data_IF_961049310257
#
_entry.id   IF_961049310257
#
_cell.length_a   1.000
_cell.length_b   1.000
_cell.length_c   1.000
_cell.angle_alpha   90.00
_cell.angle_beta   90.00
_cell.angle_gamma   90.00
#
_symmetry.space_group_name_H-M   'P 1'
#
loop_
_entity.id
_entity.type
_entity.pdbx_description
1 polymer ?
#
# COMPACT_ATOMS: atom_id res chain seq x y z
N UNK A 1 16.50 -2.31 2.60
CA UNK A 1 16.36 -4.01 3.08
C UNK A 1 15.70 -4.87 1.82
N UNK A 2 15.48 -6.04 2.23
CA UNK A 2 14.79 -7.11 1.03
C UNK A 2 13.55 -6.86 1.12
N UNK A 3 12.78 -6.53 3.00
CA UNK A 3 11.60 -6.41 2.65
C UNK A 3 10.66 -5.11 2.25
N UNK A 4 11.72 -4.01 1.89
CA UNK A 4 11.45 -2.93 0.76
C UNK A 4 11.35 -3.72 -0.84
N UNK A 5 11.87 -4.10 -1.00
CA UNK A 5 11.94 -4.42 -2.60
C UNK A 5 10.99 -5.68 -2.33
N UNK A 6 10.62 -6.94 -1.30
CA UNK A 6 9.68 -7.17 -1.91
C UNK A 6 8.28 -6.38 -1.62
N UNK A 7 7.80 -5.37 -0.89
CA UNK A 7 6.78 -4.91 -0.65
C UNK A 7 6.69 -4.20 -2.08
N UNK A 8 7.59 -3.42 -2.60
CA UNK A 8 7.58 -3.17 -3.83
C UNK A 8 6.88 -3.42 -4.56
N UNK A 9 7.72 -4.93 -5.29
CA UNK A 9 6.66 -5.96 -6.30
C UNK A 9 5.78 -6.21 -6.11
N UNK A 10 5.17 -6.31 -4.75
CA UNK A 10 3.66 -6.95 -4.19
C UNK A 10 2.93 -5.45 -4.94
N UNK A 11 3.58 -4.16 -4.63
CA UNK A 11 2.27 -2.68 -5.03
C UNK A 11 2.49 -2.95 -6.66
N UNK A 12 3.73 -2.99 -6.76
CA UNK A 12 3.34 -3.08 -8.79
C UNK A 12 2.64 -4.10 -9.51
N UNK A 13 2.12 -5.60 -8.58
CA UNK A 13 1.64 -6.20 -9.02
C UNK A 13 0.07 -6.13 -8.91
N UNK A 14 -0.44 -5.27 -8.25
CA UNK A 14 -2.17 -4.72 -7.97
C UNK A 14 -2.19 -3.64 -9.00
N UNK A 15 -3.80 -4.17 -9.39
CA UNK A 15 -4.15 -3.63 -10.04
C UNK A 15 -4.54 -2.22 -9.96
N UNK A 16 -4.99 -1.60 -8.64
CA UNK A 16 -4.82 -0.54 -8.57
C UNK A 16 -3.40 -0.07 -8.69
N UNK A 17 -2.14 -0.42 -8.72
CA UNK A 17 -0.91 0.37 -9.58
C UNK A 17 -1.07 0.45 -10.63
N UNK A 18 -1.66 -0.67 -11.15
CA UNK A 18 -1.65 -1.02 -13.13
C UNK A 18 -2.69 0.79 -13.50
N UNK A 19 -3.52 0.87 -12.45
CA UNK A 19 -4.51 1.83 -13.32
C UNK A 19 -3.88 3.17 -13.38
N UNK A 20 -2.59 3.41 -12.37
CA UNK A 20 -2.47 4.81 -11.76
C UNK A 20 -1.61 5.45 -12.94
N UNK A 21 -1.77 6.77 -13.17
CA UNK A 21 -0.82 7.49 -14.30
C UNK A 21 0.28 7.32 -13.83
N UNK A 22 1.14 7.72 -14.79
CA UNK A 22 2.44 7.40 -14.47
C UNK A 22 3.52 8.30 -13.30
N UNK A 23 3.53 9.42 -12.68
CA UNK A 23 3.33 10.20 -11.97
C UNK A 23 3.17 9.53 -10.74
N UNK A 24 1.18 8.89 -10.45
CA UNK A 24 1.33 8.10 -9.20
C UNK A 24 2.04 7.11 -8.96
N UNK A 25 1.98 6.47 -10.21
CA UNK A 25 3.05 5.17 -10.42
C UNK A 25 4.47 5.55 -9.77
N UNK A 26 5.45 6.52 -10.02
CA UNK A 26 6.34 7.36 -9.57
C UNK A 26 6.28 7.25 -8.36
N UNK A 27 5.35 7.89 -7.37
CA UNK A 27 4.82 8.24 -6.30
C UNK A 27 4.72 6.98 -5.29
N UNK A 28 3.97 6.37 -5.95
CA UNK A 28 3.64 5.07 -5.24
C UNK A 28 4.86 3.75 -5.03
N UNK A 29 5.98 4.16 -5.29
CA UNK A 29 7.32 3.50 -5.61
C UNK A 29 8.16 4.01 -4.40
N UNK A 30 7.96 5.27 -4.39
CA UNK A 30 9.23 5.80 -3.67
C UNK A 30 9.17 5.18 -1.95
N UNK A 31 10.65 5.65 -1.41
CA UNK A 31 10.95 4.39 -0.08
C UNK A 31 9.94 4.61 0.95
N UNK A 32 9.70 5.96 1.17
CA UNK A 32 8.56 6.58 2.12
C UNK A 32 7.45 5.87 1.79
N UNK A 33 6.70 5.72 0.71
CA UNK A 33 5.39 5.37 0.35
C UNK A 33 5.44 4.24 0.72
N UNK A 34 6.42 3.04 0.13
CA UNK A 34 6.50 1.56 0.32
C UNK A 34 6.52 1.16 1.79
N UNK A 35 6.95 2.16 2.69
CA UNK A 35 7.14 1.88 4.19
C UNK A 35 6.10 1.96 4.82
N UNK A 36 5.35 3.23 4.61
CA UNK A 36 3.88 3.12 4.75
C UNK A 36 2.88 2.19 4.73
N UNK A 37 3.10 1.93 3.35
CA UNK A 37 2.18 0.35 3.39
C UNK A 37 2.55 -0.22 4.33
N UNK A 38 3.85 -0.94 3.95
CA UNK A 38 4.71 -1.99 4.66
C UNK A 38 3.97 -1.77 6.05
N UNK A 39 4.02 -0.63 7.16
CA UNK A 39 3.38 -0.41 8.40
C UNK A 39 1.61 -0.70 8.27
N UNK A 40 1.43 -0.04 7.31
CA UNK A 40 -0.27 -0.18 7.32
C UNK A 40 -0.45 -1.73 7.30
N UNK A 41 0.29 -2.54 6.29
CA UNK A 41 -0.44 -3.96 6.36
C UNK A 41 -0.02 -4.30 7.83
N UNK A 42 1.33 -4.21 8.50
CA UNK A 42 1.13 -4.83 9.87
C UNK A 42 0.09 -4.20 11.07
N UNK A 43 -0.31 -3.01 11.02
CA UNK A 43 -1.57 -2.75 11.91
C UNK A 43 -2.84 -3.14 11.36
N UNK A 44 -3.30 -3.48 10.10
CA UNK A 44 -4.58 -3.97 9.74
C UNK A 44 -3.76 -5.59 10.29
N UNK A 45 -3.21 -6.60 10.28
CA UNK A 45 -3.18 -7.57 11.13
C UNK A 45 -3.87 -7.66 12.53
N UNK A 46 -3.61 -6.49 12.91
CA UNK A 46 -3.73 -6.61 14.40
C UNK A 46 -5.27 -5.52 14.52
N UNK A 47 -6.08 -4.41 13.78
CA UNK A 47 -6.81 -4.10 14.33
C UNK A 47 -7.96 -4.29 12.80
N UNK A 48 -7.56 -4.47 11.77
CA UNK A 48 -8.54 -4.96 10.35
C UNK A 48 -8.86 -4.22 9.43
N UNK A 49 -8.69 -3.80 7.97
CA UNK A 49 -9.00 -3.13 7.48
C UNK A 49 -9.83 -2.01 7.94
N UNK A 50 -11.15 -2.30 7.96
CA UNK A 50 -12.15 -1.28 8.29
C UNK A 50 -12.13 -0.21 9.18
N UNK A 51 -11.11 -0.66 10.80
CA UNK A 51 -10.80 0.17 11.36
C UNK A 51 -9.67 0.77 10.96
N UNK A 52 -8.97 0.54 10.32
CA UNK A 52 -7.44 1.45 9.77
C UNK A 52 -7.64 2.27 9.22
N UNK A 53 -8.60 2.37 8.19
CA UNK A 53 -8.93 3.16 6.73
C UNK A 53 -10.14 3.76 7.38
N UNK A 54 -10.58 4.18 9.11
CA UNK A 54 -11.38 5.32 9.81
C UNK A 54 -10.46 5.71 10.13
N UNK A 55 -9.18 5.44 11.03
CA UNK A 55 -8.22 6.14 11.48
C UNK A 55 -7.00 7.02 10.93
N UNK A 56 -6.79 6.05 9.42
CA UNK A 56 -5.43 6.42 8.82
C UNK A 56 -5.94 7.23 7.83
N UNK A 57 -5.29 9.10 7.92
CA UNK A 57 -5.12 9.54 7.23
C UNK A 57 -4.34 9.15 6.07
N UNK A 58 -3.98 8.09 5.01
CA UNK A 58 -3.57 7.46 4.11
C UNK A 58 -4.51 8.16 3.06
N UNK A 59 -4.06 8.37 2.00
CA UNK A 59 -4.19 8.76 0.38
C UNK A 59 -5.04 8.02 0.10
N UNK A 60 -6.22 7.90 -1.12
CA UNK A 60 -6.76 6.88 -1.41
C UNK A 60 -6.42 6.00 -2.49
N UNK A 61 -5.38 6.46 -3.30
CA UNK A 61 -4.83 5.45 -4.25
C UNK A 61 -3.93 4.35 -3.06
N UNK A 62 -3.14 4.76 -1.99
CA UNK A 62 -2.61 3.93 -0.94
C UNK A 62 -3.27 3.29 -0.16
N UNK A 63 -4.72 3.50 -0.16
CA UNK A 63 -5.85 2.81 0.57
C UNK A 63 -6.50 1.68 -0.38
N UNK A 64 -6.25 1.98 -1.62
CA UNK A 64 -6.85 0.58 -2.69
C UNK A 64 -5.71 -0.48 -2.97
N UNK A 65 -4.39 0.29 -2.75
CA UNK A 65 -3.40 -0.68 -2.86
C UNK A 65 -3.64 -1.58 -1.63
N UNK A 66 -3.41 -1.08 -0.69
CA UNK A 66 -3.43 -1.76 0.57
C UNK A 66 -4.81 -2.47 0.94
N UNK A 67 -5.80 -2.47 0.24
CA UNK A 67 -7.23 -3.41 0.51
C UNK A 67 -6.69 -4.31 -0.77
N UNK A 68 -6.52 -4.36 -1.29
CA UNK A 68 -5.70 -5.35 -2.60
C UNK A 68 -5.05 -6.26 -2.22
N UNK A 69 -3.81 -5.73 -1.25
CA UNK A 69 -3.05 -6.43 -0.61
C UNK A 69 -2.90 -7.28 0.69
N UNK A 70 -4.33 -6.68 1.47
CA UNK A 70 -4.78 -7.31 2.30
C UNK A 70 -6.00 -8.50 1.60
N UNK A 71 -6.77 -8.08 0.80
CA UNK A 71 -7.64 -9.50 0.82
C UNK A 71 -6.94 -10.26 -0.48
N UNK A 72 -5.64 -10.63 -0.67
CA UNK A 72 -4.87 -11.51 -1.08
C UNK A 72 -3.95 -12.96 -0.07
#
# INVERSE_FOLDING_TARGET
SEQIHFIRQKVISTDAYKSMSKIQQIMAKKRNNIKAIEHALNVIENVGFAQWEKQSNSNYLNKLIINELHKK
#
